data_IF_496578288077
#
_entry.id   IF_496578288077
#
_cell.length_a   1.000
_cell.length_b   1.000
_cell.length_c   1.000
_cell.angle_alpha   90.00
_cell.angle_beta   90.00
_cell.angle_gamma   90.00
#
_symmetry.space_group_name_H-M   'P 1'
#
loop_
_entity.id
_entity.type
_entity.pdbx_description
1 polymer ?
#
# COMPACT_ATOMS: atom_id res chain seq x y z
N UNK A 1 3.83 -17.07 61.99
CA UNK A 1 3.15 -16.97 63.09
C UNK A 1 2.00 -16.89 63.40
N UNK A 2 1.15 -17.27 64.36
CA UNK A 2 -0.01 -17.18 64.72
C UNK A 2 -0.83 -15.88 65.30
N UNK A 3 -1.42 -14.89 64.41
CA UNK A 3 -2.24 -13.61 65.39
C UNK A 3 -2.72 -14.17 66.34
N UNK A 4 -2.19 -13.62 67.43
CA UNK A 4 -2.65 -14.43 69.00
C UNK A 4 -4.21 -13.22 69.28
N UNK A 5 -4.67 -12.06 68.43
CA UNK A 5 -5.16 -11.11 68.95
C UNK A 5 -5.72 -11.14 67.42
N UNK A 6 -7.63 -11.54 67.37
CA UNK A 6 -8.01 -10.96 66.14
C UNK A 6 -8.68 -10.00 66.03
N UNK A 7 -9.12 -9.13 67.44
CA UNK A 7 -9.78 -7.94 67.27
C UNK A 7 -8.64 -6.92 66.83
N UNK A 8 -7.06 -6.52 67.21
CA UNK A 8 -6.18 -5.78 66.89
C UNK A 8 -6.35 -5.58 65.48
N UNK A 9 -6.09 -6.89 65.29
CA UNK A 9 -6.05 -7.05 63.69
C UNK A 9 -7.46 -6.55 62.62
N UNK A 10 -8.43 -6.91 62.93
CA UNK A 10 -9.50 -6.41 62.51
C UNK A 10 -9.37 -4.74 62.84
N UNK A 11 -9.47 -4.12 63.73
CA UNK A 11 -9.22 -2.34 63.71
C UNK A 11 -7.49 -2.11 63.18
N UNK A 12 -6.79 -2.68 63.05
CA UNK A 12 -5.42 -2.61 62.16
C UNK A 12 -5.95 -2.32 60.45
N UNK A 13 -6.58 -3.45 60.23
CA UNK A 13 -6.76 -3.40 58.33
C UNK A 13 -7.93 -2.45 58.59
N UNK A 14 -8.92 -2.42 58.95
CA UNK A 14 -10.08 -0.86 58.96
C UNK A 14 -8.59 0.56 59.03
N UNK A 15 -8.11 0.71 59.60
CA UNK A 15 -6.87 1.63 59.25
C UNK A 15 -6.56 1.61 58.45
N UNK A 16 -5.79 0.16 57.85
CA UNK A 16 -4.73 0.24 56.63
C UNK A 16 -6.13 0.31 54.99
N UNK A 17 -7.30 -0.04 55.31
CA UNK A 17 -8.15 0.29 54.38
C UNK A 17 -8.56 1.62 54.69
N UNK A 18 -8.75 2.28 55.15
CA UNK A 18 -8.92 4.29 54.84
C UNK A 18 -7.69 4.91 54.57
N UNK A 19 -6.10 4.29 54.56
CA UNK A 19 -5.04 4.49 54.45
C UNK A 19 -4.95 4.50 53.04
N UNK A 20 -5.45 3.06 52.40
CA UNK A 20 -5.22 2.34 51.29
C UNK A 20 -6.24 3.41 49.93
N UNK A 21 -7.76 3.98 50.46
CA UNK A 21 -7.98 4.99 50.04
C UNK A 21 -7.48 6.51 49.45
N UNK A 22 -7.10 6.95 50.74
CA UNK A 22 -6.06 7.89 50.36
C UNK A 22 -5.04 7.30 49.41
N UNK A 23 -3.97 6.65 49.66
CA UNK A 23 -3.17 6.32 48.73
C UNK A 23 -3.69 5.83 47.57
N UNK A 24 -4.44 5.45 46.99
CA UNK A 24 -5.38 5.56 45.59
C UNK A 24 -5.75 6.55 45.30
N UNK A 25 -6.42 7.54 45.75
CA UNK A 25 -6.51 8.95 45.15
C UNK A 25 -5.29 9.92 44.99
N UNK A 26 -4.29 9.73 45.72
CA UNK A 26 -2.68 10.40 45.29
C UNK A 26 -2.38 9.68 44.47
N UNK A 27 -2.20 8.69 44.28
CA UNK A 27 -1.42 7.65 43.23
C UNK A 27 -2.51 7.90 41.92
N UNK A 28 -3.71 8.01 41.63
CA UNK A 28 -4.40 8.30 40.41
C UNK A 28 -4.26 10.00 40.12
N UNK A 29 -4.35 10.81 41.15
CA UNK A 29 -3.84 12.41 40.76
C UNK A 29 -2.18 12.43 40.33
N UNK A 30 -1.17 11.47 40.88
CA UNK A 30 0.11 11.53 40.05
C UNK A 30 0.27 10.78 38.61
N UNK A 31 -0.89 9.97 38.64
CA UNK A 31 -0.64 9.50 37.12
C UNK A 31 -1.61 10.45 36.06
N UNK A 32 -2.43 11.11 36.75
CA UNK A 32 -3.17 12.11 35.66
C UNK A 32 -1.93 12.92 35.18
N UNK A 33 -1.20 13.54 36.58
CA UNK A 33 -0.27 14.40 36.20
C UNK A 33 0.79 14.00 35.34
N UNK A 34 1.31 13.20 35.64
CA UNK A 34 2.15 12.41 34.63
C UNK A 34 1.77 12.08 33.21
N UNK A 35 0.83 11.81 32.66
CA UNK A 35 -0.19 11.90 31.44
C UNK A 35 -0.05 12.83 31.17
N UNK A 36 -0.62 14.01 31.89
CA UNK A 36 -0.44 15.20 31.22
C UNK A 36 0.57 15.57 30.90
N UNK A 37 1.58 15.93 31.83
CA UNK A 37 3.06 16.63 31.20
C UNK A 37 3.20 15.72 30.08
N UNK A 38 3.32 14.16 30.03
CA UNK A 38 3.96 13.68 28.91
C UNK A 38 3.07 13.81 27.72
N UNK A 39 1.68 14.31 27.91
CA UNK A 39 0.85 14.59 26.32
C UNK A 39 1.30 16.16 26.12
N UNK A 40 1.71 16.86 27.09
CA UNK A 40 2.51 18.54 26.23
C UNK A 40 3.87 18.27 25.70
N UNK A 41 4.53 17.61 26.14
CA UNK A 41 5.94 17.29 25.90
C UNK A 41 5.46 16.58 23.94
N UNK A 42 4.61 15.77 23.82
CA UNK A 42 4.69 15.09 23.13
C UNK A 42 3.82 15.54 21.56
N UNK A 43 2.77 16.40 22.39
CA UNK A 43 2.33 17.19 21.39
C UNK A 43 2.41 18.02 20.15
N UNK A 44 3.84 18.20 20.73
CA UNK A 44 4.57 19.05 19.20
C UNK A 44 5.12 17.92 18.58
N UNK A 45 5.35 16.76 18.90
CA UNK A 45 6.25 15.67 18.44
C UNK A 45 4.85 14.75 17.56
N UNK A 46 4.61 15.09 15.96
CA UNK A 46 3.50 14.25 15.42
C UNK A 46 3.87 12.56 15.41
N UNK A 47 5.29 12.55 15.40
CA UNK A 47 5.97 10.98 15.02
C UNK A 47 4.94 9.83 16.26
N UNK A 48 4.48 10.59 17.11
CA UNK A 48 4.04 9.29 18.30
C UNK A 48 2.64 9.75 18.29
N UNK A 49 1.39 8.87 17.76
CA UNK A 49 -0.21 9.08 18.66
C UNK A 49 0.03 8.76 20.40
N UNK A 50 -0.75 9.79 20.62
CA UNK A 50 -1.06 9.89 22.42
C UNK A 50 -1.94 8.62 22.91
N UNK A 51 -2.65 8.09 21.44
CA UNK A 51 -3.92 7.08 21.42
C UNK A 51 -3.28 5.89 21.78
N UNK A 52 -3.47 5.30 22.56
CA UNK A 52 -3.32 3.68 22.09
C UNK A 52 -3.54 3.15 20.72
N UNK A 53 -3.66 2.20 20.00
CA UNK A 53 -3.23 1.03 18.62
C UNK A 53 -4.47 1.47 18.26
N UNK A 54 -5.38 1.58 19.10
CA UNK A 54 -7.04 1.08 18.37
C UNK A 54 -7.99 2.57 17.95
N UNK A 55 -6.97 3.78 18.95
CA UNK A 55 -7.22 5.21 18.71
C UNK A 55 -6.73 5.73 17.87
N UNK A 56 -5.50 5.10 17.38
CA UNK A 56 -4.71 6.39 16.29
C UNK A 56 -5.77 6.82 15.13
N UNK A 57 -6.50 6.30 14.84
CA UNK A 57 -7.41 7.07 13.86
C UNK A 57 -8.49 8.05 14.11
N UNK A 58 -8.37 8.33 15.62
CA UNK A 58 -9.27 9.50 16.14
C UNK A 58 -7.95 10.96 16.65
N UNK A 59 -6.80 10.29 16.05
CA UNK A 59 -5.42 11.55 16.22
C UNK A 59 -5.10 12.05 14.69
N UNK A 60 -6.18 13.55 14.29
CA UNK A 60 -5.40 14.13 13.04
C UNK A 60 -4.69 13.88 12.92
N UNK A 61 -3.61 14.79 13.74
CA UNK A 61 -2.33 15.26 13.58
C UNK A 61 -1.62 13.75 13.25
N UNK A 62 -1.17 12.50 14.04
CA UNK A 62 -0.69 11.84 13.58
C UNK A 62 -1.07 11.19 12.31
N UNK A 63 -2.27 11.10 11.89
CA UNK A 63 -2.97 10.83 10.52
C UNK A 63 -2.46 11.48 9.23
N UNK A 64 -2.31 12.64 9.60
CA UNK A 64 -1.58 14.11 8.59
C UNK A 64 0.30 13.51 8.39
N UNK A 65 0.27 13.18 9.69
CA UNK A 65 1.99 12.95 9.50
C UNK A 65 2.24 11.83 8.46
N UNK A 66 1.48 10.63 8.77
CA UNK A 66 1.66 9.59 8.32
C UNK A 66 1.21 9.32 6.66
N UNK A 67 0.28 10.55 6.52
CA UNK A 67 0.37 10.66 5.05
C UNK A 67 0.99 11.68 4.77
N UNK A 68 1.54 12.71 5.26
CA UNK A 68 2.79 13.39 4.39
C UNK A 68 3.89 12.22 4.37
N UNK A 69 4.42 11.58 5.16
CA UNK A 69 5.82 10.30 5.05
C UNK A 69 5.04 9.49 3.38
N UNK A 70 3.84 8.94 3.69
CA UNK A 70 3.64 8.10 2.42
C UNK A 70 3.75 9.16 1.26
N UNK A 71 2.97 10.48 1.27
CA UNK A 71 3.44 11.21 -0.04
C UNK A 71 4.96 11.39 -0.25
N UNK A 72 5.22 11.85 0.37
CA UNK A 72 7.14 12.02 0.72
C UNK A 72 7.93 10.84 -0.21
N UNK A 73 6.78 9.58 0.32
CA UNK A 73 7.79 8.37 0.03
C UNK A 73 7.75 8.23 -1.43
N UNK A 74 6.18 8.21 -1.97
CA UNK A 74 6.10 8.52 -3.31
C UNK A 74 6.81 9.01 -4.14
N UNK A 75 6.59 10.53 -3.98
CA UNK A 75 7.56 11.79 -4.83
C UNK A 75 9.00 11.18 -5.23
N UNK A 76 9.56 11.43 -3.36
CA UNK A 76 10.54 10.75 -3.42
C UNK A 76 11.70 9.89 -3.79
N UNK A 77 10.41 8.81 -4.45
CA UNK A 77 11.14 7.41 -4.82
C UNK A 77 12.57 7.38 -5.27
N UNK A 78 13.25 7.26 -4.68
CA UNK A 78 15.11 7.08 -5.72
C UNK A 78 15.00 6.59 -6.81
N UNK A 79 14.33 5.43 -7.01
CA UNK A 79 14.62 4.02 -8.08
C UNK A 79 13.42 5.10 -9.05
N UNK A 80 12.90 5.63 -8.79
CA UNK A 80 11.35 6.40 -9.63
C UNK A 80 12.23 7.53 -10.36
N UNK A 81 12.84 8.66 -9.87
CA UNK A 81 13.60 9.67 -10.05
C UNK A 81 14.62 9.44 -11.04
N UNK A 82 15.76 8.12 -10.74
CA UNK A 82 16.66 8.25 -11.25
C UNK A 82 15.90 6.93 -13.08
N UNK A 83 14.97 6.47 -12.64
CA UNK A 83 14.15 5.89 -13.81
C UNK A 83 13.82 6.69 -14.79
N UNK A 84 13.01 7.79 -14.49
CA UNK A 84 12.89 9.04 -15.07
C UNK A 84 13.82 10.00 -15.77
N UNK A 85 14.82 9.89 -14.75
CA UNK A 85 16.38 10.60 -15.34
C UNK A 85 16.82 9.61 -16.73
N UNK A 86 16.52 8.50 -16.17
CA UNK A 86 17.33 7.81 -17.21
C UNK A 86 16.42 7.66 -18.91
N UNK A 87 15.59 8.08 -18.76
CA UNK A 87 14.45 8.04 -19.50
C UNK A 87 14.16 8.65 -20.12
N UNK A 88 14.30 10.50 -19.52
CA UNK A 88 14.71 11.64 -19.50
C UNK A 88 16.05 11.58 -21.14
N UNK A 89 16.85 11.37 -20.67
CA UNK A 89 18.52 10.95 -20.88
C UNK A 89 18.35 10.02 -22.24
N UNK A 90 17.58 8.82 -22.25
CA UNK A 90 17.39 7.82 -23.73
C UNK A 90 16.74 9.00 -24.71
N UNK A 91 15.46 9.75 -24.32
CA UNK A 91 14.77 10.63 -24.96
C UNK A 91 16.19 11.88 -25.94
N UNK A 92 16.35 12.48 -24.76
CA UNK A 92 17.18 13.76 -25.35
C UNK A 92 18.40 13.50 -26.24
N UNK A 93 18.96 11.77 -25.57
CA UNK A 93 20.25 11.23 -27.10
C UNK A 93 19.52 10.92 -28.61
N UNK A 94 18.49 10.39 -28.13
CA UNK A 94 17.94 10.45 -29.38
C UNK A 94 17.18 11.46 -30.48
N UNK A 95 16.82 12.60 -29.69
CA UNK A 95 16.61 14.00 -30.21
C UNK A 95 17.60 14.53 -30.79
N UNK A 96 18.79 14.61 -30.02
CA UNK A 96 20.07 15.30 -30.52
C UNK A 96 20.61 14.47 -31.49
N UNK A 97 20.42 12.71 -31.39
CA UNK A 97 21.41 12.20 -33.03
C UNK A 97 19.89 12.51 -34.15
N UNK A 98 18.63 12.30 -33.71
CA UNK A 98 17.85 12.74 -34.75
C UNK A 98 17.92 14.67 -35.17
N UNK A 99 18.12 15.44 -34.29
CA UNK A 99 18.65 16.43 -35.06
C UNK A 99 20.05 16.63 -35.84
N UNK A 100 20.90 15.92 -35.25
CA UNK A 100 22.23 15.78 -36.18
C UNK A 100 22.56 15.50 -37.36
N UNK A 101 21.11 14.25 -37.49
CA UNK A 101 21.57 13.37 -38.57
C UNK A 101 20.14 13.61 -39.36
N UNK A 102 19.90 14.70 -39.81
CA UNK A 102 19.04 14.99 -40.86
C UNK A 102 19.42 14.89 -42.48
N UNK A 103 20.47 13.97 -42.53
CA UNK A 103 21.18 13.28 -43.85
C UNK A 103 20.73 11.88 -43.80
N UNK A 104 19.56 11.75 -44.45
CA UNK A 104 19.28 10.44 -44.85
C UNK A 104 19.49 8.71 -44.46
N UNK A 105 19.46 8.66 -43.19
CA UNK A 105 19.47 7.52 -42.55
C UNK A 105 18.53 6.58 -42.91
N UNK A 106 18.96 5.69 -44.21
CA UNK A 106 18.00 4.69 -44.66
C UNK A 106 17.68 3.90 -43.57
N UNK A 107 16.24 4.15 -44.10
CA UNK A 107 14.83 3.01 -43.33
C UNK A 107 15.07 1.69 -42.33
N UNK A 108 15.68 0.89 -43.73
CA UNK A 108 16.05 -0.16 -43.57
C UNK A 108 17.08 -0.63 -42.77
N UNK A 109 18.48 0.50 -42.28
CA UNK A 109 19.31 0.05 -41.09
C UNK A 109 18.30 0.50 -39.59
N UNK A 110 17.83 1.69 -39.75
CA UNK A 110 16.57 1.74 -38.71
C UNK A 110 15.47 0.66 -37.94
N UNK A 111 14.86 0.11 -38.80
CA UNK A 111 14.16 -1.14 -38.55
C UNK A 111 15.18 -2.33 -38.37
N UNK A 112 16.59 -2.84 -39.11
CA UNK A 112 17.67 -3.64 -38.30
C UNK A 112 17.58 -3.25 -36.70
N UNK A 113 18.26 -2.08 -36.75
CA UNK A 113 18.55 -1.98 -35.34
C UNK A 113 17.51 -1.94 -34.11
N UNK A 114 16.41 -1.37 -34.29
CA UNK A 114 15.01 -1.96 -33.68
C UNK A 114 14.39 -3.08 -33.73
N UNK A 115 14.57 -3.90 -34.51
CA UNK A 115 14.45 -5.54 -34.03
C UNK A 115 15.39 -5.99 -33.48
N UNK A 116 16.83 -5.94 -33.78
CA UNK A 116 17.87 -6.01 -32.56
C UNK A 116 17.58 -5.94 -31.32
N UNK A 117 17.16 -4.46 -31.13
CA UNK A 117 17.19 -4.34 -29.55
C UNK A 117 15.70 -5.20 -29.05
N UNK A 118 14.66 -4.96 -29.60
CA UNK A 118 13.86 -6.14 -29.33
C UNK A 118 13.84 -7.11 -29.07
N UNK A 119 14.81 -7.88 -29.73
CA UNK A 119 15.22 -9.60 -29.43
C UNK A 119 16.08 -9.82 -28.06
N UNK A 120 17.17 -8.50 -28.22
CA UNK A 120 17.53 -8.28 -26.73
C UNK A 120 16.74 -8.79 -25.42
N UNK A 121 15.78 -7.16 -25.85
CA UNK A 121 14.94 -7.05 -24.45
C UNK A 121 14.18 -8.69 -24.25
N UNK A 122 13.49 -9.01 -25.49
CA UNK A 122 13.24 -10.26 -25.06
C UNK A 122 14.13 -11.60 -24.68
N UNK A 123 15.15 -11.61 -24.93
CA UNK A 123 16.34 -12.28 -24.12
C UNK A 123 16.19 -11.75 -22.80
N UNK A 124 16.59 -10.89 -22.40
CA UNK A 124 16.45 -10.40 -21.01
C UNK A 124 15.43 -10.87 -20.25
N UNK A 125 13.99 -10.47 -20.49
CA UNK A 125 12.98 -10.15 -20.15
C UNK A 125 12.70 -12.22 -19.48
N UNK A 126 12.92 -12.38 -20.64
CA UNK A 126 12.94 -14.24 -20.90
C UNK A 126 14.18 -14.74 -19.79
N UNK A 127 14.89 -14.61 -19.39
CA UNK A 127 16.36 -14.45 -18.54
C UNK A 127 15.63 -14.56 -17.33
N UNK A 128 14.93 -12.94 -16.90
CA UNK A 128 14.76 -12.11 -15.56
C UNK A 128 13.52 -13.54 -15.13
N UNK A 129 12.52 -13.89 -16.03
CA UNK A 129 11.40 -14.66 -15.83
C UNK A 129 11.64 -15.86 -15.22
N UNK A 130 13.30 -16.76 -16.30
CA UNK A 130 13.20 -17.60 -15.63
C UNK A 130 13.91 -17.44 -14.34
N UNK A 131 14.88 -17.29 -13.87
CA UNK A 131 15.36 -16.45 -12.94
C UNK A 131 14.29 -16.18 -11.61
N UNK A 132 13.11 -16.01 -11.72
CA UNK A 132 11.98 -15.49 -11.26
C UNK A 132 10.92 -15.76 -11.31
N UNK A 133 10.67 -16.83 -10.99
CA UNK A 133 9.32 -17.46 -11.94
C UNK A 133 8.09 -16.85 -10.89
N UNK A 134 8.22 -16.33 -10.06
CA UNK A 134 7.20 -15.95 -9.52
C UNK A 134 6.44 -15.17 -9.82
N UNK A 135 7.51 -14.03 -10.60
CA UNK A 135 6.53 -12.65 -11.62
C UNK A 135 5.83 -13.01 -13.05
N UNK A 136 5.58 -14.33 -13.19
CA UNK A 136 5.48 -14.95 -14.03
C UNK A 136 4.25 -15.01 -13.90
N UNK A 137 3.53 -15.11 -12.65
CA UNK A 137 1.82 -15.20 -12.63
C UNK A 137 1.80 -13.83 -12.37
N UNK A 138 2.60 -12.80 -11.96
CA UNK A 138 1.73 -11.39 -11.57
C UNK A 138 1.72 -10.92 -13.42
N UNK A 139 2.75 -10.91 -13.87
CA UNK A 139 2.67 -10.71 -15.25
C UNK A 139 1.88 -11.20 -16.18
N UNK A 140 1.33 -12.31 -16.17
CA UNK A 140 0.05 -12.79 -16.76
C UNK A 140 -1.38 -12.27 -16.14
N UNK A 141 -1.66 -11.86 -14.69
CA UNK A 141 -2.53 -11.16 -14.15
C UNK A 141 -2.44 -9.92 -14.86
N UNK A 142 -1.67 -8.79 -14.49
CA UNK A 142 -1.21 -7.49 -15.45
C UNK A 142 -1.39 -7.50 -16.25
N UNK A 143 -0.96 -8.30 -17.59
CA UNK A 143 -0.97 -8.34 -18.61
C UNK A 143 -2.27 -8.47 -19.01
N UNK A 144 -3.52 -9.54 -18.54
CA UNK A 144 -5.09 -10.16 -18.55
C UNK A 144 -5.70 -8.49 -18.01
N UNK A 145 -5.62 -7.90 -16.84
CA UNK A 145 -5.90 -7.02 -16.33
C UNK A 145 -5.94 -5.89 -17.52
N UNK A 146 -4.97 -5.39 -18.16
CA UNK A 146 -4.56 -4.09 -18.89
C UNK A 146 -5.22 -4.38 -20.46
N UNK A 147 -5.54 -5.57 -20.69
CA UNK A 147 -6.68 -6.28 -21.76
C UNK A 147 -7.89 -5.83 -21.60
N UNK A 148 -8.44 -6.14 -20.78
CA UNK A 148 -9.64 -5.83 -20.06
C UNK A 148 -9.92 -4.42 -19.95
N UNK A 149 -9.34 -3.78 -19.43
CA UNK A 149 -8.96 -1.94 -19.06
C UNK A 149 -9.12 -1.59 -20.54
N UNK A 150 -8.37 -1.43 -21.57
CA UNK A 150 -7.95 -1.80 -22.72
C UNK A 150 -9.33 -1.96 -23.20
N UNK A 151 -10.55 -2.73 -23.28
CA UNK A 151 -11.36 -3.38 -24.05
C UNK A 151 -12.62 -2.56 -23.05
N UNK A 152 -12.63 -2.12 -21.98
CA UNK A 152 -13.67 -1.51 -21.02
C UNK A 152 -13.46 -0.35 -22.09
N UNK A 153 -12.08 0.75 -21.85
CA UNK A 153 -12.04 2.05 -22.06
C UNK A 153 -12.80 2.31 -23.62
N UNK A 154 -12.03 1.13 -24.56
CA UNK A 154 -12.38 0.56 -25.95
C UNK A 154 -14.34 1.00 -26.08
N UNK A 155 -14.35 0.19 -25.41
CA UNK A 155 -16.08 0.09 -24.93
C UNK A 155 -16.86 1.82 -24.74
N UNK A 156 -16.29 1.87 -23.91
CA UNK A 156 -16.90 3.28 -23.52
C UNK A 156 -16.55 4.50 -24.20
N UNK A 157 -15.68 4.28 -24.92
CA UNK A 157 -15.28 5.51 -26.28
C UNK A 157 -16.60 4.62 -27.81
N UNK A 158 -16.64 3.40 -27.73
CA UNK A 158 -17.58 3.12 -28.70
C UNK A 158 -19.12 3.69 -28.45
N UNK A 159 -19.44 3.88 -27.36
CA UNK A 159 -20.66 4.51 -26.71
C UNK A 159 -20.77 5.49 -27.11
N UNK A 160 -20.04 6.55 -26.60
CA UNK A 160 -19.74 7.44 -26.77
C UNK A 160 -19.97 8.21 -28.27
N UNK A 161 -19.02 7.12 -29.18
CA UNK A 161 -19.18 7.17 -30.57
C UNK A 161 -19.64 6.93 -31.23
N UNK A 162 -20.35 5.95 -31.61
CA UNK A 162 -21.36 5.01 -32.06
C UNK A 162 -22.90 5.80 -31.75
N UNK A 163 -23.22 6.20 -30.33
CA UNK A 163 -24.48 6.70 -29.93
C UNK A 163 -24.33 8.47 -30.32
N UNK A 164 -23.47 8.77 -30.83
CA UNK A 164 -23.34 10.46 -31.18
C UNK A 164 -23.75 10.11 -32.42
N UNK A 165 -22.85 9.06 -33.59
CA UNK A 165 -23.37 9.07 -35.26
C UNK A 165 -24.82 8.28 -35.22
N UNK A 166 -25.15 7.68 -34.78
CA UNK A 166 -26.31 6.93 -34.80
C UNK A 166 -27.57 7.34 -34.36
N UNK A 167 -27.94 8.66 -34.27
CA UNK A 167 -29.01 9.60 -33.50
C UNK A 167 -29.61 9.98 -35.01
N UNK A 168 -29.92 8.34 -36.04
CA UNK A 168 -30.51 8.41 -36.85
C UNK A 168 -31.03 7.30 -37.19
N UNK A 169 -32.36 6.72 -36.44
CA UNK A 169 -33.25 5.05 -36.99
C UNK A 169 -32.13 4.25 -37.09
N UNK A 170 -32.68 3.50 -35.59
CA UNK A 170 -32.73 2.22 -35.72
C UNK A 170 -32.35 1.12 -34.77
N UNK A 171 -33.31 1.09 -33.71
CA UNK A 171 -32.98 -0.18 -32.44
C UNK A 171 -32.73 -1.37 -33.17
N UNK A 172 -31.70 -1.71 -32.78
CA UNK A 172 -30.80 -3.41 -32.93
C UNK A 172 -30.07 -3.46 -31.81
N UNK A 173 -30.54 -4.04 -30.55
CA UNK A 173 -29.90 -4.41 -29.39
C UNK A 173 -28.63 -5.75 -30.24
N UNK A 174 -27.48 -5.62 -30.13
CA UNK A 174 -26.65 -7.28 -30.08
C UNK A 174 -27.07 -7.98 -29.18
N UNK A 175 -27.12 -8.96 -29.53
CA UNK A 175 -26.96 -9.96 -28.92
C UNK A 175 -25.43 -10.51 -28.01
N UNK A 176 -25.80 -10.26 -26.57
CA UNK A 176 -24.68 -10.45 -25.26
C UNK A 176 -23.89 -11.72 -25.59
N UNK A 177 -22.66 -11.92 -26.15
CA UNK A 177 -22.16 -13.06 -25.90
C UNK A 177 -21.79 -13.67 -24.90
N UNK A 178 -22.31 -15.33 -25.35
CA UNK A 178 -22.37 -15.91 -23.94
C UNK A 178 -21.45 -16.07 -22.69
N UNK A 179 -20.04 -15.38 -23.21
CA UNK A 179 -19.50 -15.31 -22.06
C UNK A 179 -19.27 -14.41 -20.68
N UNK A 180 -20.88 -13.52 -21.14
CA UNK A 180 -20.92 -12.59 -20.04
C UNK A 180 -21.92 -12.66 -18.82
N UNK A 181 -22.97 -14.25 -19.60
CA UNK A 181 -24.11 -14.48 -18.79
C UNK A 181 -23.91 -15.41 -17.36
N UNK A 182 -22.55 -16.24 -17.42
CA UNK A 182 -21.97 -16.46 -16.60
C UNK A 182 -21.18 -15.63 -15.41
N UNK A 183 -21.48 -14.47 -15.33
CA UNK A 183 -20.70 -13.79 -14.55
C UNK A 183 -21.52 -12.72 -13.90
N UNK A 184 -22.48 -12.42 -14.16
CA UNK A 184 -23.81 -11.78 -13.51
C UNK A 184 -24.45 -12.96 -12.33
N UNK A 185 -24.06 -14.05 -11.77
CA UNK A 185 -25.04 -14.58 -10.81
C UNK A 185 -23.93 -15.12 -9.46
N UNK A 186 -23.04 -14.16 -9.86
CA UNK A 186 -21.77 -14.13 -8.56
C UNK A 186 -21.78 -12.88 -8.60
N UNK A 187 -22.16 -12.02 -6.99
CA UNK A 187 -22.35 -10.84 -6.42
C UNK A 187 -21.41 -9.44 -6.75
N UNK A 188 -21.96 -8.68 -7.10
CA UNK A 188 -21.11 -7.32 -6.48
C UNK A 188 -19.75 -7.59 -5.51
N UNK A 189 -18.71 -7.21 -6.18
CA UNK A 189 -17.58 -7.78 -5.50
C UNK A 189 -17.09 -5.76 -5.56
N UNK A 190 -17.40 -5.13 -4.07
CA UNK A 190 -17.44 -3.73 -3.83
C UNK A 190 -15.81 -3.64 -4.11
N UNK A 191 -15.96 -2.50 -4.97
CA UNK A 191 -14.41 -1.50 -5.31
C UNK A 191 -14.00 -1.38 -3.39
N UNK A 192 -14.50 -1.61 -2.56
CA UNK A 192 -14.03 -1.10 -0.98
C UNK A 192 -12.98 -2.23 -0.63
N UNK A 193 -12.94 -3.48 -1.54
CA UNK A 193 -12.22 -4.75 -1.33
C UNK A 193 -10.96 -4.55 -1.88
N UNK A 194 -10.86 -4.57 -3.04
CA UNK A 194 -8.96 -3.57 -3.59
C UNK A 194 -8.48 -3.07 -2.64
N UNK A 195 -9.09 -1.99 -2.12
CA UNK A 195 -8.34 -1.20 -1.15
C UNK A 195 -7.72 -1.81 0.23
N UNK A 196 -8.74 -2.35 0.80
CA UNK A 196 -8.02 -2.92 1.86
C UNK A 196 -7.21 -4.14 1.99
N UNK A 197 -6.97 -4.99 0.63
CA UNK A 197 -6.24 -5.55 0.35
C UNK A 197 -4.13 -5.32 -0.01
N UNK A 198 -4.46 -4.33 -0.72
CA UNK A 198 -3.48 -3.39 -0.45
C UNK A 198 -2.94 -3.18 1.00
N UNK A 199 -3.59 -2.69 1.90
CA UNK A 199 -3.07 -2.18 2.80
C UNK A 199 -2.78 -3.16 3.73
N UNK A 200 -3.80 -5.07 3.85
CA UNK A 200 -3.20 -6.04 4.50
C UNK A 200 -1.68 -6.70 4.00
N UNK A 201 -1.35 -6.64 2.96
CA UNK A 201 -0.38 -6.55 2.25
C UNK A 201 0.89 -6.13 2.65
N UNK A 202 1.14 -4.89 3.11
CA UNK A 202 2.12 -3.92 3.76
C UNK A 202 2.08 -4.22 5.05
N UNK A 203 1.41 -4.47 5.88
CA UNK A 203 1.13 -4.81 7.13
C UNK A 203 1.85 -6.00 7.32
N UNK A 204 1.18 -7.14 6.50
CA UNK A 204 1.93 -8.82 6.65
C UNK A 204 3.83 -8.63 6.85
N UNK A 205 4.50 -8.04 5.85
CA UNK A 205 5.53 -7.24 5.38
C UNK A 205 6.46 -7.07 6.51
N UNK A 206 5.70 -6.29 7.30
CA UNK A 206 6.41 -5.68 9.03
C UNK A 206 6.37 -6.13 10.07
N UNK A 207 5.57 -7.04 9.83
CA UNK A 207 5.39 -8.11 11.56
C UNK A 207 5.76 -9.67 11.41
N UNK A 208 7.07 -9.73 10.20
CA UNK A 208 7.83 -10.83 10.57
C UNK A 208 8.93 -11.38 10.95
N UNK A 209 9.68 -10.61 11.85
CA UNK A 209 10.68 -10.49 12.54
C UNK A 209 10.91 -10.54 13.72
N UNK A 210 10.01 -11.27 14.65
CA UNK A 210 10.36 -11.74 15.96
C UNK A 210 9.68 -12.80 15.63
N UNK A 211 10.97 -14.32 15.57
CA UNK A 211 11.29 -15.25 15.81
C UNK A 211 12.45 -15.48 16.80
N UNK A 212 11.63 -16.51 17.64
CA UNK A 212 12.62 -16.13 18.87
C UNK A 212 13.52 -17.73 18.80
N UNK A 213 14.85 -16.50 19.62
CA UNK A 213 15.87 -17.27 19.69
C UNK A 213 15.27 -18.47 21.04
N UNK A 214 15.22 -20.03 20.99
CA UNK A 214 15.06 -20.81 22.29
C UNK A 214 16.46 -21.81 21.94
N UNK A 215 17.34 -21.56 22.80
CA UNK A 215 18.78 -22.29 23.03
C UNK A 215 17.86 -23.47 23.89
N UNK A 216 18.39 -24.88 23.46
CA UNK A 216 17.41 -26.05 23.50
C UNK A 216 19.50 -26.28 24.33
N UNK A 217 19.10 -26.79 26.13
CA UNK A 217 20.43 -27.59 26.72
C UNK A 217 20.45 -28.61 26.37
N UNK A 218 21.83 -29.12 25.89
CA UNK A 218 22.37 -30.37 26.16
C UNK A 218 22.54 -31.15 27.27
N UNK A 219 22.59 -32.28 27.43
CA UNK A 219 22.38 -33.31 28.17
C UNK A 219 23.81 -32.79 29.34
#
# INVERSE_FOLDING_TARGET
MALKNLRSFFVFSYFNFFFDCFLGIISCGLRVTQATIAAIVFLPRLDYCIFGRTLEKLDSGFISYVSFIHMECLHTHPVLVYYCSLVNDKVDRRNEYSRSNKREIRHTEMYAYTRRQRAMFRWYLAYTLIRNTHLVQLRKYQVLNLQLSAAESFNEFLERTVFNRFQSSTLTRFPFTKSQATLQRGGIVDSNTIIRNQKAACTSSLLGNEEHDERKPSF
#
